data_IF_835885382809
#
_entry.id   IF_835885382809
#
_cell.length_a   1.000
_cell.length_b   1.000
_cell.length_c   1.000
_cell.angle_alpha   90.00
_cell.angle_beta   90.00
_cell.angle_gamma   90.00
#
_symmetry.space_group_name_H-M   'P 1'
#
loop_
_entity.id
_entity.type
_entity.pdbx_description
1 polymer ?
#
# COMPACT_ATOMS: atom_id res chain seq x y z
N UNK A 1 18.35 24.26 -14.23
CA UNK A 1 17.34 23.46 -13.01
C UNK A 1 18.00 22.28 -12.81
N UNK A 2 17.74 22.01 -11.36
CA UNK A 2 18.76 21.28 -10.02
C UNK A 2 17.82 19.99 -9.77
N UNK A 3 16.68 19.44 -10.58
CA UNK A 3 15.67 18.79 -10.10
C UNK A 3 16.23 17.48 -11.16
N UNK A 4 16.12 16.22 -10.92
CA UNK A 4 16.00 15.09 -11.67
C UNK A 4 15.84 14.19 -10.66
N UNK A 5 16.05 12.72 -11.37
CA UNK A 5 15.29 11.15 -11.07
C UNK A 5 15.96 10.86 -11.54
N UNK A 6 16.79 9.60 -11.22
CA UNK A 6 16.95 7.89 -11.65
C UNK A 6 16.81 6.95 -10.97
N UNK A 7 16.09 5.75 -11.87
CA UNK A 7 16.46 4.90 -10.75
C UNK A 7 16.10 3.74 -11.76
N UNK A 8 16.61 2.23 -11.16
CA UNK A 8 16.95 1.09 -11.68
C UNK A 8 15.82 -0.12 -10.74
N UNK A 9 15.17 -0.62 -11.96
CA UNK A 9 14.10 -1.66 -10.94
C UNK A 9 14.54 -3.02 -11.69
N UNK A 10 14.90 -3.83 -10.66
CA UNK A 10 15.10 -5.23 -10.64
C UNK A 10 13.70 -5.91 -10.86
N UNK A 11 12.77 -6.88 -11.34
CA UNK A 11 11.61 -7.86 -10.97
C UNK A 11 12.10 -9.43 -11.48
N UNK A 12 11.41 -9.87 -10.26
CA UNK A 12 11.27 -11.83 -10.68
C UNK A 12 10.24 -11.85 -10.29
N UNK A 13 9.27 -12.77 -11.51
CA UNK A 13 8.18 -13.36 -10.99
C UNK A 13 7.89 -14.68 -11.22
N UNK A 14 7.76 -15.65 -10.56
CA UNK A 14 7.50 -17.16 -11.25
C UNK A 14 6.38 -17.71 -10.41
N UNK A 15 6.12 -18.54 -10.72
CA UNK A 15 5.10 -19.85 -10.46
C UNK A 15 5.00 -20.85 -10.68
N UNK A 16 4.79 -21.51 -9.53
CA UNK A 16 5.44 -23.11 -9.16
C UNK A 16 4.13 -23.89 -8.62
N UNK A 17 3.50 -24.74 -9.64
CA UNK A 17 2.24 -25.47 -9.04
C UNK A 17 1.07 -24.47 -8.41
N UNK A 18 1.11 -24.58 -6.84
CA UNK A 18 0.22 -23.82 -5.83
C UNK A 18 0.82 -22.91 -5.59
N UNK A 19 2.19 -22.06 -5.67
CA UNK A 19 2.97 -20.97 -5.38
C UNK A 19 2.98 -19.96 -6.38
N UNK A 20 2.59 -18.65 -6.11
CA UNK A 20 2.69 -17.92 -6.73
C UNK A 20 3.82 -17.00 -6.06
N UNK A 21 4.90 -16.55 -6.38
CA UNK A 21 5.96 -15.97 -6.07
C UNK A 21 6.80 -15.01 -6.90
N UNK A 22 6.23 -13.34 -6.53
CA UNK A 22 7.28 -12.54 -7.23
C UNK A 22 7.46 -11.65 -6.18
N UNK A 23 9.09 -10.32 -6.76
CA UNK A 23 9.84 -9.84 -5.97
C UNK A 23 10.32 -8.22 -7.19
N UNK A 24 10.39 -7.41 -6.03
CA UNK A 24 11.15 -6.39 -6.86
C UNK A 24 12.27 -5.11 -6.20
N UNK A 25 12.75 -5.28 -6.54
CA UNK A 25 13.59 -4.20 -6.05
C UNK A 25 14.47 -3.21 -7.14
N UNK A 26 13.91 -1.90 -6.52
CA UNK A 26 13.93 -0.60 -6.89
C UNK A 26 15.02 0.54 -5.97
N UNK A 27 16.01 0.88 -7.00
CA UNK A 27 17.26 2.10 -6.36
C UNK A 27 16.67 3.38 -6.87
N UNK A 28 16.68 4.04 -6.91
CA UNK A 28 15.80 5.30 -6.81
C UNK A 28 16.80 6.76 -5.72
N UNK A 29 17.42 7.80 -7.20
CA UNK A 29 18.02 8.86 -6.38
C UNK A 29 17.07 9.76 -7.09
N UNK A 30 16.32 10.91 -6.04
CA UNK A 30 16.07 12.21 -6.52
C UNK A 30 16.69 13.42 -5.87
N UNK A 31 17.28 14.25 -6.95
CA UNK A 31 17.77 15.31 -6.60
C UNK A 31 16.53 16.45 -6.33
N UNK A 32 16.26 16.86 -5.43
CA UNK A 32 15.69 18.46 -5.75
C UNK A 32 15.97 19.35 -5.17
N UNK A 33 16.18 20.72 -6.18
CA UNK A 33 16.62 22.06 -5.52
C UNK A 33 15.77 23.04 -5.26
N UNK A 34 16.02 23.87 -4.79
CA UNK A 34 14.88 25.00 -4.83
C UNK A 34 15.74 26.40 -4.03
N UNK A 35 15.44 27.90 -4.69
CA UNK A 35 15.80 28.71 -3.91
C UNK A 35 15.05 29.36 -2.37
N UNK A 36 15.99 29.75 -1.34
CA UNK A 36 15.30 29.66 -0.11
C UNK A 36 16.35 31.08 0.42
N UNK A 37 15.25 31.58 1.28
CA UNK A 37 15.68 33.12 1.68
C UNK A 37 15.72 32.29 2.89
N UNK A 38 17.14 32.63 3.40
CA UNK A 38 17.40 32.43 5.20
C UNK A 38 17.51 33.72 5.70
N UNK A 39 16.55 33.95 6.82
CA UNK A 39 16.54 35.15 7.48
C UNK A 39 16.64 36.71 6.89
N UNK A 40 15.79 36.59 6.01
CA UNK A 40 15.85 37.55 4.68
C UNK A 40 16.89 38.69 4.00
N UNK A 41 18.18 37.30 3.80
CA UNK A 41 18.87 37.33 3.26
C UNK A 41 19.35 36.79 1.65
N UNK A 42 20.28 36.94 1.20
CA UNK A 42 20.35 36.62 -0.61
C UNK A 42 19.73 35.56 -0.05
N UNK A 43 19.01 34.93 -1.50
CA UNK A 43 18.56 33.57 -2.04
C UNK A 43 19.69 32.77 -2.24
N UNK A 44 19.68 31.70 -1.25
CA UNK A 44 20.78 30.82 -1.44
C UNK A 44 20.12 29.17 -2.17
N UNK A 45 20.63 28.63 -2.95
CA UNK A 45 20.12 27.43 -3.57
C UNK A 45 20.40 25.99 -2.71
N UNK A 46 18.88 25.35 -2.33
CA UNK A 46 19.04 24.81 -1.52
C UNK A 46 18.69 23.09 -2.32
N UNK A 47 19.65 22.16 -2.32
CA UNK A 47 19.57 21.18 -3.18
C UNK A 47 19.66 19.99 -1.62
N UNK A 48 18.26 18.87 -1.94
CA UNK A 48 18.00 18.06 -1.24
C UNK A 48 18.11 16.88 -2.18
N UNK A 49 19.04 15.75 -1.62
CA UNK A 49 19.52 14.11 -2.23
C UNK A 49 18.61 13.31 -1.92
N UNK A 50 17.60 12.56 -1.78
CA UNK A 50 16.97 11.54 -1.69
C UNK A 50 17.45 10.31 -2.34
N UNK A 51 17.90 8.97 -1.54
CA UNK A 51 18.78 7.92 -2.29
C UNK A 51 17.63 7.04 -1.22
N UNK A 52 16.92 6.22 -2.00
CA UNK A 52 15.97 5.33 -1.45
C UNK A 52 16.37 4.00 -2.40
N UNK A 53 15.99 2.71 -1.35
CA UNK A 53 16.11 1.35 -1.77
C UNK A 53 14.69 0.76 -1.61
N UNK A 54 13.96 0.55 -2.38
CA UNK A 54 12.72 -0.23 -2.24
C UNK A 54 12.57 -1.81 -2.56
N UNK A 55 12.32 -2.41 -1.82
CA UNK A 55 12.17 -4.03 -1.31
C UNK A 55 10.69 -4.42 -1.50
N UNK A 56 10.22 -5.11 -2.33
CA UNK A 56 9.33 -5.81 -2.56
C UNK A 56 8.73 -7.47 -2.46
N UNK A 57 8.57 -7.69 -1.68
CA UNK A 57 8.12 -9.78 -2.01
C UNK A 57 6.53 -9.84 -1.27
N UNK A 58 6.22 -11.11 -2.50
CA UNK A 58 4.89 -11.59 -2.52
C UNK A 58 4.89 -12.78 -2.82
N UNK A 59 4.43 -13.67 -1.96
CA UNK A 59 4.16 -15.27 -1.94
C UNK A 59 3.21 -15.70 -1.83
N UNK A 60 2.42 -15.98 -2.56
CA UNK A 60 0.81 -17.04 -2.16
C UNK A 60 1.23 -18.28 -2.77
N UNK A 61 0.15 -18.63 -1.66
CA UNK A 61 0.32 -20.24 -2.18
C UNK A 61 -2.07 -20.84 -1.88
N UNK A 62 -1.67 -21.46 -2.85
CA UNK A 62 -3.04 -22.19 -3.37
C UNK A 62 -3.54 -23.13 -2.85
N UNK A 63 -4.18 -23.18 -2.06
CA UNK A 63 -4.97 -24.86 -1.15
C UNK A 63 -6.24 -24.92 -1.98
N UNK A 64 -7.06 -25.97 -1.71
CA UNK A 64 -7.87 -26.57 -2.62
C UNK A 64 -9.54 -25.28 -2.04
N UNK A 65 -9.04 -24.81 -0.96
CA UNK A 65 -10.39 -24.32 -0.18
C UNK A 65 -9.96 -22.74 0.12
N UNK A 66 -8.56 -22.84 0.37
CA UNK A 66 -7.57 -21.58 1.22
C UNK A 66 -6.97 -21.41 0.41
N UNK A 67 -6.50 -19.86 -0.18
CA UNK A 67 -5.28 -19.14 -0.44
C UNK A 67 -4.86 -18.08 1.02
N UNK A 68 -4.06 -18.63 0.75
CA UNK A 68 -2.79 -17.70 1.83
C UNK A 68 -1.70 -16.84 0.75
N UNK A 69 -1.43 -15.53 1.62
CA UNK A 69 -0.62 -14.83 0.80
C UNK A 69 0.33 -14.12 1.80
N UNK A 70 1.74 -13.80 1.79
CA UNK A 70 2.64 -13.43 2.79
C UNK A 70 3.22 -12.37 1.44
N UNK A 71 3.20 -10.73 2.42
CA UNK A 71 3.99 -9.70 1.63
C UNK A 71 4.64 -9.01 2.44
N UNK A 72 5.71 -8.02 2.07
CA UNK A 72 6.68 -7.22 2.12
C UNK A 72 6.68 -6.41 1.43
N UNK A 73 7.05 -5.21 1.92
CA UNK A 73 7.52 -4.00 1.72
C UNK A 73 8.54 -3.33 2.42
N UNK A 74 9.69 -3.00 1.81
CA UNK A 74 11.09 -2.73 2.59
C UNK A 74 11.05 -1.09 1.45
N UNK A 75 11.21 -0.38 2.57
CA UNK A 75 11.90 0.93 2.28
C UNK A 75 13.17 1.50 3.08
N UNK A 76 14.05 1.94 2.97
CA UNK A 76 15.29 2.33 3.25
C UNK A 76 15.48 3.87 2.45
N UNK A 77 15.52 4.73 3.41
CA UNK A 77 15.69 6.11 2.05
C UNK A 77 16.61 7.06 3.47
N UNK A 78 17.68 7.76 2.43
CA UNK A 78 18.61 8.58 3.09
C UNK A 78 18.42 10.03 2.68
N UNK A 79 18.49 10.96 3.14
CA UNK A 79 18.29 12.38 2.68
C UNK A 79 19.55 13.06 3.02
N UNK A 80 19.72 14.07 2.69
CA UNK A 80 21.05 14.13 2.38
C UNK A 80 20.91 15.89 1.51
N UNK A 81 21.98 17.15 2.27
CA UNK A 81 21.38 18.20 1.97
C UNK A 81 22.97 19.07 1.98
N UNK A 82 23.11 20.39 0.66
CA UNK A 82 24.22 20.92 0.82
C UNK A 82 24.10 21.59 2.04
N UNK A 83 22.95 22.39 2.42
CA UNK A 83 22.84 22.99 3.35
C UNK A 83 23.14 22.31 5.13
N UNK A 84 24.14 23.63 5.61
CA UNK A 84 24.86 22.85 6.92
C UNK A 84 23.90 22.57 8.15
N UNK A 85 22.70 23.39 7.83
CA UNK A 85 21.81 23.36 8.81
C UNK A 85 21.14 22.49 8.70
N UNK A 86 21.15 21.56 7.64
CA UNK A 86 20.01 20.20 7.14
C UNK A 86 20.85 19.27 8.29
N UNK A 87 19.85 18.27 8.84
CA UNK A 87 20.29 17.22 9.89
C UNK A 87 20.19 16.06 8.73
N UNK A 88 21.39 15.33 8.21
CA UNK A 88 21.03 13.79 7.50
C UNK A 88 20.34 12.91 8.57
N UNK A 89 18.91 12.35 7.26
CA UNK A 89 18.09 11.61 8.28
C UNK A 89 18.17 10.16 7.20
N UNK A 90 18.29 9.50 8.11
CA UNK A 90 17.96 7.99 7.47
C UNK A 90 16.48 7.04 8.30
N UNK A 91 16.02 6.99 7.39
CA UNK A 91 14.37 6.44 7.60
C UNK A 91 14.52 4.65 6.99
N UNK A 92 13.82 3.89 7.89
CA UNK A 92 13.31 2.54 7.31
C UNK A 92 11.92 2.74 7.55
N UNK A 93 11.16 1.84 6.49
CA UNK A 93 9.85 1.53 6.70
C UNK A 93 9.31 0.34 6.20
N UNK A 94 9.11 -0.64 6.60
CA UNK A 94 8.34 -1.64 6.63
C UNK A 94 6.92 -2.30 7.00
N UNK A 95 6.47 -3.06 5.65
CA UNK A 95 5.16 -3.21 6.02
C UNK A 95 5.57 -4.66 5.68
N UNK A 96 4.63 -5.47 6.47
CA UNK A 96 4.65 -7.28 7.00
C UNK A 96 3.31 -7.62 6.89
N UNK A 97 2.69 -8.17 6.00
CA UNK A 97 1.37 -8.50 5.69
C UNK A 97 1.25 -10.28 5.72
N UNK A 98 -0.06 -10.70 6.03
CA UNK A 98 -0.86 -11.75 5.97
C UNK A 98 -2.14 -11.74 4.99
N UNK A 99 -1.95 -12.32 4.07
CA UNK A 99 -3.72 -12.09 3.96
C UNK A 99 -3.98 -13.90 3.38
N UNK A 100 -5.39 -13.59 3.97
CA UNK A 100 -5.96 -14.97 3.42
C UNK A 100 -7.27 -15.31 3.15
N UNK A 101 -7.76 -16.06 2.02
CA UNK A 101 -9.41 -16.15 1.06
C UNK A 101 -9.81 -17.47 1.13
N UNK A 102 -10.77 -18.19 2.26
CA UNK A 102 -11.02 -19.12 3.01
C UNK A 102 -12.63 -19.42 1.63
N UNK A 103 -12.53 -20.46 1.00
CA UNK A 103 -14.49 -20.88 0.40
C UNK A 103 -14.40 -21.66 1.49
N UNK A 104 -15.90 -21.35 1.60
CA UNK A 104 -16.51 -22.36 3.01
C UNK A 104 -17.93 -22.52 2.54
N UNK A 105 -18.24 -23.78 3.24
CA UNK A 105 -19.69 -24.38 2.55
C UNK A 105 -20.83 -23.35 2.84
N UNK A 106 -21.98 -23.14 1.56
CA UNK A 106 -23.31 -22.89 1.46
C UNK A 106 -22.91 -21.39 0.66
N UNK A 107 -21.58 -21.16 0.14
CA UNK A 107 -21.79 -20.19 -0.59
C UNK A 107 -21.04 -18.93 -0.08
N UNK A 108 -20.30 -19.34 1.25
CA UNK A 108 -19.73 -18.25 1.90
C UNK A 108 -18.06 -18.23 1.41
N UNK A 109 -17.91 -17.19 1.81
CA UNK A 109 -16.34 -16.33 1.20
C UNK A 109 -15.93 -15.98 2.60
N UNK A 110 -14.80 -15.94 2.86
CA UNK A 110 -14.17 -15.15 4.37
C UNK A 110 -12.74 -14.50 3.84
N UNK A 111 -12.71 -13.94 3.93
CA UNK A 111 -11.25 -13.17 3.41
C UNK A 111 -10.65 -12.01 4.68
N UNK A 112 -9.77 -12.21 4.52
CA UNK A 112 -8.84 -11.41 5.94
C UNK A 112 -7.77 -11.09 5.82
N UNK A 113 -7.31 -9.43 5.72
CA UNK A 113 -5.61 -9.12 5.96
C UNK A 113 -5.48 -8.50 6.66
N UNK A 114 -4.34 -9.25 7.43
CA UNK A 114 -3.60 -8.43 8.96
C UNK A 114 -2.11 -7.51 8.29
N UNK A 115 -2.05 -6.45 7.93
CA UNK A 115 -0.78 -5.75 7.71
C UNK A 115 -0.04 -5.08 9.08
N UNK A 116 1.03 -5.37 9.47
CA UNK A 116 1.69 -4.37 10.60
C UNK A 116 2.70 -3.54 9.60
N UNK A 117 2.62 -2.03 9.90
CA UNK A 117 2.91 -0.76 9.25
C UNK A 117 4.38 -0.82 10.44
N UNK A 118 5.32 -0.58 9.83
CA UNK A 118 6.65 -0.20 10.78
C UNK A 118 7.25 1.10 10.02
N UNK A 119 7.72 2.22 11.07
CA UNK A 119 8.34 3.34 10.53
C UNK A 119 9.30 3.70 11.61
N UNK A 120 10.89 3.83 11.28
CA UNK A 120 11.82 4.05 11.93
C UNK A 120 12.61 5.64 11.44
N UNK A 121 13.55 6.02 11.97
CA UNK A 121 14.62 6.71 12.13
C UNK A 121 14.02 8.40 11.76
N UNK A 122 13.19 8.25 12.12
CA UNK A 122 12.59 10.21 11.68
C UNK A 122 12.63 10.56 13.32
N UNK A 123 13.17 11.78 13.52
CA UNK A 123 13.94 12.68 14.48
C UNK A 123 12.58 12.91 15.47
N UNK A 124 11.33 13.08 15.19
CA UNK A 124 10.19 12.73 15.46
C UNK A 124 10.09 11.13 15.88
N UNK A 125 9.78 11.51 17.39
CA UNK A 125 9.64 9.95 17.71
C UNK A 125 8.26 9.25 17.75
N UNK A 126 7.09 10.69 17.32
CA UNK A 126 5.78 10.62 17.38
C UNK A 126 5.64 9.65 15.93
N UNK A 127 6.29 10.13 14.85
CA UNK A 127 6.42 9.22 13.72
C UNK A 127 7.24 7.89 13.35
N UNK A 128 8.04 7.80 14.51
CA UNK A 128 8.26 6.30 14.77
C UNK A 128 7.80 5.09 15.18
N UNK A 129 6.65 4.42 14.38
CA UNK A 129 5.40 3.71 14.70
C UNK A 129 5.23 2.34 14.31
N UNK A 130 4.51 1.60 15.16
CA UNK A 130 4.30 -0.11 14.83
C UNK A 130 2.67 -0.09 14.76
N UNK A 131 2.18 0.17 13.71
CA UNK A 131 0.37 -0.19 13.19
C UNK A 131 0.17 -1.42 12.99
N UNK A 132 -0.98 -1.98 13.58
CA UNK A 132 -1.53 -3.46 13.05
C UNK A 132 -2.69 -3.14 12.49
N UNK A 133 -2.87 -3.23 11.15
CA UNK A 133 -4.29 -2.63 10.61
C UNK A 133 -5.13 -4.36 10.28
N UNK A 134 -6.18 -4.54 10.91
CA UNK A 134 -6.72 -5.82 10.36
C UNK A 134 -7.97 -5.35 9.70
N UNK A 135 -7.74 -6.22 8.14
CA UNK A 135 -9.45 -5.49 7.34
C UNK A 135 -10.15 -7.22 7.17
N UNK A 136 -11.47 -7.31 7.81
CA UNK A 136 -12.06 -8.64 7.19
C UNK A 136 -13.29 -8.50 5.96
N UNK A 137 -13.55 -9.32 5.33
CA UNK A 137 -14.96 -9.81 4.89
C UNK A 137 -15.10 -11.00 4.57
N UNK A 138 -16.93 -10.88 5.01
CA UNK A 138 -17.59 -11.86 4.93
C UNK A 138 -18.60 -11.55 3.84
N UNK A 139 -18.42 -12.86 2.54
CA UNK A 139 -19.50 -12.61 1.66
C UNK A 139 -20.26 -13.62 1.66
N UNK A 140 -21.53 -13.52 0.79
CA UNK A 140 -22.46 -14.70 0.74
C UNK A 140 -22.76 -14.93 -0.73
N UNK A 141 -22.94 -15.80 -1.32
CA UNK A 141 -23.65 -15.94 -2.60
C UNK A 141 -24.98 -16.35 -3.02
N UNK A 142 -26.14 -15.59 -3.03
CA UNK A 142 -27.12 -16.57 -3.10
C UNK A 142 -27.81 -16.07 -4.54
N UNK A 143 -29.01 -16.90 -4.69
CA UNK A 143 -29.87 -16.37 -5.44
C UNK A 143 -29.36 -16.65 -6.94
N UNK A 144 -28.24 -18.23 -7.08
CA UNK A 144 -27.70 -18.57 -8.04
C UNK A 144 -26.33 -18.15 -8.55
N UNK A 145 -25.76 -17.00 -7.52
CA UNK A 145 -25.23 -15.94 -8.13
C UNK A 145 -25.66 -14.46 -8.55
N UNK A 146 -26.62 -14.53 -8.72
CA UNK A 146 -27.46 -13.25 -9.19
C UNK A 146 -27.01 -12.18 -8.00
N UNK A 147 -26.89 -12.50 -6.47
CA UNK A 147 -26.84 -11.36 -5.25
C UNK A 147 -25.71 -11.83 -4.68
N UNK A 148 -24.83 -11.26 -4.53
CA UNK A 148 -23.61 -11.46 -3.10
C UNK A 148 -23.90 -10.14 -1.98
N UNK A 149 -24.21 -10.98 -0.61
CA UNK A 149 -24.02 -9.82 0.42
C UNK A 149 -22.75 -10.16 0.46
N UNK A 150 -22.18 -8.78 1.42
CA UNK A 150 -20.97 -8.64 2.14
C UNK A 150 -20.52 -7.41 2.85
N UNK A 151 -20.22 -8.37 4.29
CA UNK A 151 -19.77 -7.91 5.57
C UNK A 151 -18.09 -7.07 5.45
N UNK A 152 -18.41 -6.14 5.92
CA UNK A 152 -16.54 -5.95 5.44
C UNK A 152 -16.18 -5.36 7.14
N UNK A 153 -15.20 -5.19 7.66
CA UNK A 153 -14.75 -4.87 8.61
C UNK A 153 -13.41 -4.18 8.68
N UNK A 154 -13.20 -2.97 8.67
CA UNK A 154 -11.79 -2.01 8.05
C UNK A 154 -11.07 -1.33 9.64
N UNK A 155 -9.97 -1.44 9.16
CA UNK A 155 -9.18 -1.20 11.29
C UNK A 155 -9.71 -1.89 12.34
N UNK A 156 -10.28 -3.21 11.81
CA UNK A 156 -11.03 -3.89 13.25
C UNK A 156 -10.03 -3.80 14.52
N UNK A 157 -8.62 -3.58 14.27
CA UNK A 157 -7.81 -3.08 15.42
C UNK A 157 -7.75 -1.93 16.27
N UNK A 158 -8.17 -0.83 15.00
CA UNK A 158 -8.27 0.51 15.54
C UNK A 158 -7.14 1.23 15.37
N UNK A 159 -6.05 0.70 14.74
CA UNK A 159 -4.44 1.15 14.80
C UNK A 159 -3.97 2.11 13.88
N UNK A 160 -5.19 2.46 12.78
CA UNK A 160 -4.20 2.77 11.19
C UNK A 160 -3.93 4.31 11.44
N UNK A 161 -2.03 4.63 11.19
CA UNK A 161 -1.56 6.10 11.17
C UNK A 161 -2.38 6.95 10.39
N UNK A 162 -2.51 8.24 11.09
CA UNK A 162 -3.07 9.26 9.99
C UNK A 162 -2.06 9.96 9.72
N UNK A 163 -0.92 9.75 9.89
CA UNK A 163 0.46 11.05 9.86
C UNK A 163 1.31 10.27 8.30
N UNK A 164 1.13 11.21 7.77
CA UNK A 164 2.16 11.49 6.36
C UNK A 164 3.58 11.90 6.54
N UNK A 165 4.45 11.96 6.15
CA UNK A 165 5.76 12.80 6.01
C UNK A 165 6.64 12.65 4.67
N UNK A 166 6.63 13.96 4.69
CA UNK A 166 7.77 14.38 3.26
C UNK A 166 8.81 15.18 3.54
N UNK A 167 10.06 14.96 2.66
CA UNK A 167 11.08 15.82 2.62
C UNK A 167 11.60 16.54 1.36
N UNK A 168 11.45 17.41 0.88
CA UNK A 168 12.16 17.91 0.07
C UNK A 168 13.28 18.76 0.21
N UNK A 169 13.38 20.03 -0.87
CA UNK A 169 14.11 21.27 -1.34
C UNK A 169 13.78 22.46 -0.12
N UNK A 170 12.80 22.17 0.14
CA UNK A 170 11.74 23.36 0.67
C UNK A 170 11.31 22.90 2.63
N UNK A 171 12.01 21.72 2.50
CA UNK A 171 11.95 21.45 4.06
C UNK A 171 11.53 19.84 4.19
N UNK A 172 10.96 19.89 5.59
CA UNK A 172 9.89 18.77 5.86
C UNK A 172 8.70 19.21 6.41
N UNK A 173 8.16 18.41 5.51
CA UNK A 173 6.15 18.47 5.54
C UNK A 173 5.78 16.94 6.60
N UNK A 174 4.64 17.25 7.37
CA UNK A 174 4.32 16.60 8.09
C UNK A 174 2.58 17.05 7.76
N UNK A 175 2.11 15.71 7.25
CA UNK A 175 0.87 16.04 6.83
C UNK A 175 -0.20 14.94 7.60
N UNK A 176 -1.20 15.41 8.55
CA UNK A 176 -2.22 14.55 9.48
C UNK A 176 -3.16 14.62 8.10
N UNK A 177 -4.34 13.63 8.27
CA UNK A 177 -5.38 13.54 7.87
C UNK A 177 -6.48 12.99 8.55
N UNK A 178 -7.43 13.61 8.52
CA UNK A 178 -8.83 12.96 9.69
C UNK A 178 -8.64 11.45 8.75
N UNK A 179 -8.83 10.29 9.19
CA UNK A 179 -8.97 9.09 8.76
C UNK A 179 -10.76 8.85 9.52
N UNK A 180 -11.39 7.95 9.08
CA UNK A 180 -12.56 6.78 9.24
C UNK A 180 -11.68 6.18 10.38
N UNK A 181 -12.19 6.22 11.66
CA UNK A 181 -11.69 5.02 12.51
C UNK A 181 -12.40 4.08 12.21
N UNK A 182 -12.00 2.68 12.93
CA UNK A 182 -12.58 1.58 12.40
C UNK A 182 -14.19 1.87 11.87
N UNK A 183 -14.67 1.06 11.26
CA UNK A 183 -15.86 1.16 11.02
C UNK A 183 -16.10 -0.34 9.93
N UNK A 184 -17.27 -0.47 10.45
CA UNK A 184 -18.36 -1.90 9.58
C UNK A 184 -19.08 -1.16 8.22
N UNK A 185 -19.24 -2.20 6.99
CA UNK A 185 -19.57 -1.70 6.02
C UNK A 185 -20.56 -2.94 5.54
N UNK A 186 -21.76 -2.84 5.13
CA UNK A 186 -22.82 -4.03 4.39
C UNK A 186 -22.90 -3.53 3.18
N UNK A 187 -22.64 -4.23 2.01
CA UNK A 187 -22.94 -4.34 0.50
C UNK A 187 -23.48 -5.07 -0.01
N UNK A 188 -24.77 -4.65 -1.12
CA UNK A 188 -25.67 -5.19 -1.33
C UNK A 188 -25.30 -5.63 -3.21
N UNK A 189 -24.63 -6.41 -3.85
CA UNK A 189 -24.51 -6.69 -4.98
C UNK A 189 -25.29 -7.27 -6.05
N UNK A 190 -25.95 -6.58 -7.01
CA UNK A 190 -26.99 -7.61 -7.32
C UNK A 190 -26.57 -7.50 -8.91
N UNK A 191 -26.45 -8.77 -9.45
CA UNK A 191 -26.37 -8.57 -11.27
C UNK A 191 -27.56 -8.65 -11.80
N UNK A 192 -28.32 -8.20 -12.92
CA UNK A 192 -29.20 -7.98 -13.65
C UNK A 192 -28.86 -8.14 -15.28
N UNK A 193 -28.71 -10.04 -15.11
CA UNK A 193 -28.10 -10.29 -16.54
C UNK A 193 -29.56 -10.51 -17.22
N UNK A 194 -29.81 -9.91 -17.87
CA UNK A 194 -31.03 -9.37 -19.59
C UNK A 194 -30.17 -10.04 -20.39
N UNK A 195 -30.17 -11.62 -20.64
CA UNK A 195 -29.97 -12.12 -21.80
C UNK A 195 -30.74 -11.99 -22.85
N UNK A 196 -30.80 -11.30 -23.78
CA UNK A 196 -31.94 -11.59 -25.15
C UNK A 196 -32.26 -12.37 -25.57
N UNK A 197 -33.47 -13.09 -25.46
CA UNK A 197 -33.92 -14.37 -26.03
C UNK A 197 -33.52 -14.12 -27.61
N UNK A 198 -32.87 -14.90 -27.85
CA UNK A 198 -32.70 -15.24 -29.63
C UNK A 198 -33.87 -15.26 -30.19
N UNK A 199 -34.38 -14.37 -31.38
CA UNK A 199 -35.64 -15.05 -31.94
C UNK A 199 -34.89 -16.02 -33.07
N UNK A 200 -35.45 -17.45 -32.68
CA UNK A 200 -35.37 -18.57 -33.83
C UNK A 200 -35.76 -17.65 -35.11
N UNK A 201 -35.19 -17.97 -36.09
CA UNK A 201 -35.54 -17.16 -37.13
C UNK A 201 -36.34 -18.48 -37.63
N UNK A 202 -37.31 -18.67 -37.54
CA UNK A 202 -37.99 -19.52 -38.27
C UNK A 202 -38.03 -19.35 -39.91
N UNK A 203 -37.38 -20.59 -40.42
CA UNK A 203 -37.16 -20.50 -41.84
C UNK A 203 -38.11 -20.76 -42.54
N UNK A 204 -38.95 -20.32 -43.57
CA UNK A 204 -39.13 -20.43 -44.43
C UNK A 204 -39.34 -20.62 -45.17
#
# INVERSE_FOLDING_TARGET
DGNWNASFVGYIARQYNNLDFNTRLAFTHITSADLISQDGSALLRSKVFDNNVDYKLNCTYTFPLVKVGLNFNGRFARYTSNLTDFTNQNTWGFNTGVNAVATLPANFQLSADLTMYNRRGFTDEALNTNNFVLNARLSKSILKGSMILMLDGYDILHDLSNVSYTVNAQGRTETYRTVLPRYFMLHVQWRFNHTPKQRSKKNR
#
